data_IF_771868171332
#
_entry.id   IF_771868171332
#
_cell.length_a   1.000
_cell.length_b   1.000
_cell.length_c   1.000
_cell.angle_alpha   90.00
_cell.angle_beta   90.00
_cell.angle_gamma   90.00
#
_symmetry.space_group_name_H-M   'P 1'
#
loop_
_entity.id
_entity.type
_entity.pdbx_description
1 polymer ?
#
# COMPACT_ATOMS: atom_id res chain seq x y z
N UNK A 1 -29.01 -32.45 26.27
CA UNK A 1 -27.84 -32.28 27.20
C UNK A 1 -26.38 -32.92 26.47
N UNK A 2 -26.38 -33.06 25.37
CA UNK A 2 -24.78 -33.47 24.71
C UNK A 2 -24.37 -32.66 23.78
N UNK A 3 -25.11 -32.29 22.17
CA UNK A 3 -25.27 -32.41 21.24
C UNK A 3 -24.52 -30.30 21.00
N UNK A 4 -24.86 -29.47 22.69
CA UNK A 4 -24.33 -27.98 22.10
C UNK A 4 -23.12 -27.93 22.43
N UNK A 5 -22.38 -28.96 22.62
CA UNK A 5 -20.90 -28.50 23.71
C UNK A 5 -19.77 -29.17 22.73
N UNK A 6 -20.30 -29.72 21.35
CA UNK A 6 -19.32 -30.19 20.31
C UNK A 6 -18.91 -29.03 19.55
N UNK A 7 -19.67 -28.16 19.47
CA UNK A 7 -19.07 -27.25 18.32
C UNK A 7 -18.42 -25.80 19.20
N UNK A 8 -18.24 -25.72 20.50
CA UNK A 8 -17.43 -24.75 21.07
C UNK A 8 -15.98 -25.23 21.47
N UNK A 9 -15.63 -26.57 20.72
CA UNK A 9 -14.51 -27.58 21.05
C UNK A 9 -13.67 -27.50 19.54
N UNK A 10 -13.78 -26.49 18.47
CA UNK A 10 -13.19 -26.70 17.08
C UNK A 10 -13.21 -25.27 17.01
N UNK A 11 -13.09 -24.54 18.06
CA UNK A 11 -12.06 -23.36 17.38
C UNK A 11 -10.49 -23.76 17.36
N UNK A 12 -10.36 -24.51 16.41
CA UNK A 12 -9.02 -24.95 15.98
C UNK A 12 -8.11 -23.33 16.43
N UNK A 13 -7.07 -23.96 17.16
CA UNK A 13 -6.00 -22.63 17.07
C UNK A 13 -5.58 -22.32 16.18
N UNK A 14 -5.78 -21.30 15.48
CA UNK A 14 -5.73 -20.88 14.00
C UNK A 14 -4.30 -20.59 13.35
N UNK A 15 -3.79 -21.94 12.81
CA UNK A 15 -2.86 -22.44 12.38
C UNK A 15 -1.66 -20.99 12.17
N UNK A 16 -2.31 -20.07 12.08
CA UNK A 16 -1.36 -18.80 12.04
C UNK A 16 -1.42 -18.13 12.89
N UNK A 17 -0.54 -17.19 13.68
CA UNK A 17 -0.65 -16.57 14.61
C UNK A 17 -0.54 -14.93 14.29
N UNK A 18 -0.29 -14.59 12.84
CA UNK A 18 -0.53 -13.75 12.79
C UNK A 18 -0.86 -13.32 11.05
N UNK A 19 -1.71 -12.40 10.71
CA UNK A 19 -1.80 -12.62 9.35
C UNK A 19 -1.23 -10.45 8.78
N UNK A 20 -0.36 -10.97 7.72
CA UNK A 20 0.18 -9.71 7.22
C UNK A 20 -0.93 -9.22 5.95
N UNK A 21 -1.67 -8.09 6.31
CA UNK A 21 -2.63 -7.61 5.04
C UNK A 21 -1.05 -6.45 3.72
N UNK A 22 -1.39 -6.77 2.80
CA UNK A 22 -0.71 -5.71 2.12
C UNK A 22 -1.94 -4.64 1.85
N UNK A 23 -1.41 -3.31 1.79
CA UNK A 23 -2.30 -2.15 1.58
C UNK A 23 -2.99 -1.68 0.32
N UNK A 24 -2.01 -1.24 -0.29
CA UNK A 24 -2.97 -0.97 -2.14
C UNK A 24 -3.03 -1.98 -2.96
N UNK A 25 -3.76 -1.25 -3.19
CA UNK A 25 -5.14 -2.36 -4.36
C UNK A 25 -4.90 -3.75 -3.81
N UNK A 26 -5.16 -3.75 -2.78
CA UNK A 26 -5.55 -5.22 -1.55
C UNK A 26 -6.50 -4.77 -0.89
N UNK A 27 -6.58 -3.99 -0.31
CA UNK A 27 -7.82 -3.41 0.82
C UNK A 27 -8.83 -2.24 0.60
N UNK A 28 -8.06 -1.90 -0.69
CA UNK A 28 -9.63 -1.27 -1.95
C UNK A 28 -8.83 -1.68 -3.27
N UNK A 29 -10.24 -1.68 -4.15
CA UNK A 29 -9.54 -2.25 -5.75
C UNK A 29 -8.79 -1.36 -6.18
N UNK A 30 -8.34 -1.85 -7.46
CA UNK A 30 -7.08 -1.25 -8.07
C UNK A 30 -8.09 -0.07 -8.82
N UNK A 31 -9.56 -0.60 -9.04
CA UNK A 31 -9.96 0.21 -9.81
C UNK A 31 -10.32 1.66 -9.32
N UNK A 32 -9.74 1.89 -7.85
CA UNK A 32 -9.60 3.22 -7.24
C UNK A 32 -9.17 4.08 -7.88
N UNK A 33 -8.31 4.00 -9.03
CA UNK A 33 -7.52 4.49 -9.35
C UNK A 33 -6.12 5.36 -8.66
N UNK A 34 -6.07 5.45 -7.08
CA UNK A 34 -5.03 5.50 -6.18
C UNK A 34 -3.67 5.26 -7.10
N UNK A 35 -3.13 4.14 -7.01
CA UNK A 35 -1.73 3.70 -8.28
C UNK A 35 -1.63 4.62 -9.11
N UNK A 36 -2.58 4.98 -9.93
CA UNK A 36 -2.51 5.77 -11.11
C UNK A 36 -2.06 7.19 -10.80
N UNK A 37 -2.89 7.92 -9.74
CA UNK A 37 -2.56 9.04 -9.09
C UNK A 37 -0.98 9.38 -8.58
N UNK A 38 -0.88 8.15 -7.38
CA UNK A 38 0.28 7.90 -6.98
C UNK A 38 1.47 8.21 -8.32
N UNK A 39 1.82 6.93 -8.80
CA UNK A 39 2.52 6.81 -10.22
C UNK A 39 2.77 8.02 -10.40
N UNK A 40 1.51 9.05 -10.86
CA UNK A 40 1.46 10.68 -11.39
C UNK A 40 2.31 11.70 -10.73
N UNK A 41 2.24 11.52 -9.36
CA UNK A 41 2.75 12.03 -8.09
C UNK A 41 4.52 11.88 -7.88
N UNK A 42 4.95 11.07 -8.42
CA UNK A 42 5.89 9.99 -8.31
C UNK A 42 6.75 10.73 -9.39
N UNK A 43 6.22 10.43 -10.58
CA UNK A 43 6.61 11.31 -11.56
C UNK A 43 7.20 12.81 -11.56
N UNK A 44 5.72 13.58 -11.41
CA UNK A 44 6.07 15.00 -11.10
C UNK A 44 6.94 15.71 -9.66
N UNK A 45 7.33 14.76 -8.75
CA UNK A 45 7.95 14.98 -7.60
C UNK A 45 9.72 14.92 -8.39
N UNK A 46 10.29 13.68 -9.47
CA UNK A 46 11.13 13.74 -10.33
C UNK A 46 10.88 14.93 -11.06
N UNK A 47 10.63 15.17 -11.45
CA UNK A 47 10.89 16.83 -12.44
C UNK A 47 10.67 18.02 -11.84
N UNK A 48 9.45 18.07 -10.97
CA UNK A 48 9.94 19.27 -10.51
C UNK A 48 10.87 20.11 -9.12
N UNK A 49 11.06 18.53 -8.49
CA UNK A 49 12.05 18.59 -7.07
C UNK A 49 13.27 17.76 -7.61
N UNK A 50 13.69 17.02 -8.58
CA UNK A 50 14.72 16.31 -8.42
C UNK A 50 15.44 16.72 -10.23
N UNK A 51 14.85 17.77 -10.45
CA UNK A 51 15.46 18.20 -12.15
C UNK A 51 15.24 17.40 -13.11
N UNK A 52 14.56 16.46 -12.76
CA UNK A 52 15.04 14.89 -13.87
C UNK A 52 14.04 15.31 -15.27
N UNK A 53 14.88 15.14 -16.30
CA UNK A 53 14.21 15.13 -17.73
C UNK A 53 12.97 14.45 -17.77
N UNK A 54 11.64 14.78 -18.17
CA UNK A 54 10.49 14.39 -17.75
C UNK A 54 10.68 13.16 -19.16
N UNK A 55 11.42 13.56 -20.37
CA UNK A 55 11.45 12.01 -21.05
C UNK A 55 12.27 10.98 -20.67
N UNK A 56 12.62 10.71 -19.19
CA UNK A 56 13.54 9.84 -18.72
C UNK A 56 12.68 9.60 -17.66
N UNK A 57 11.72 9.98 -17.03
CA UNK A 57 11.20 9.54 -16.01
C UNK A 57 10.30 8.51 -16.01
N UNK A 58 9.69 7.97 -17.33
CA UNK A 58 8.89 7.17 -17.36
C UNK A 58 10.08 5.83 -16.94
N UNK A 59 11.14 5.45 -18.05
CA UNK A 59 11.94 4.64 -18.25
C UNK A 59 12.67 3.92 -17.08
N UNK A 60 13.01 5.27 -16.35
CA UNK A 60 13.98 5.53 -14.66
C UNK A 60 12.64 4.40 -13.93
N UNK A 61 11.40 5.60 -13.70
CA UNK A 61 10.71 4.75 -12.47
C UNK A 61 10.36 3.11 -12.69
N UNK A 62 10.58 2.82 -13.95
CA UNK A 62 10.19 1.19 -14.70
C UNK A 62 11.36 0.40 -13.83
N UNK A 63 12.62 0.77 -14.38
CA UNK A 63 14.00 0.25 -14.00
C UNK A 63 14.36 0.31 -12.16
N UNK A 64 13.72 1.37 -11.59
CA UNK A 64 14.05 1.33 -10.67
C UNK A 64 13.58 0.29 -9.20
N UNK A 65 11.61 0.53 -10.59
CA UNK A 65 11.03 -0.56 -9.35
C UNK A 65 11.34 -2.03 -9.41
N UNK A 66 12.05 -2.08 -10.76
CA UNK A 66 12.26 -3.61 -11.12
C UNK A 66 13.04 -4.01 -10.21
N UNK A 67 14.63 -3.07 -9.72
CA UNK A 67 15.79 -3.28 -9.08
C UNK A 67 15.77 -3.02 -7.41
N UNK A 68 14.72 -2.46 -7.13
CA UNK A 68 14.65 -1.59 -5.85
C UNK A 68 13.13 -2.09 -5.50
N UNK A 69 12.08 -2.45 -6.12
CA UNK A 69 11.00 -2.51 -5.54
C UNK A 69 10.18 -1.24 -5.50
N UNK A 70 11.08 0.08 -5.37
CA UNK A 70 9.76 1.46 -5.48
C UNK A 70 10.65 2.17 -6.13
N UNK A 71 10.38 3.11 -6.66
CA UNK A 71 10.75 4.22 -7.00
C UNK A 71 11.76 5.22 -6.15
N UNK A 72 11.32 5.52 -5.11
CA UNK A 72 11.86 6.37 -4.04
C UNK A 72 13.23 5.32 -3.75
N UNK A 73 13.02 3.91 -3.43
CA UNK A 73 14.19 3.44 -2.73
C UNK A 73 15.14 3.41 -3.73
N UNK A 74 15.00 3.07 -5.24
CA UNK A 74 15.93 3.61 -6.35
C UNK A 74 16.49 4.63 -6.43
N UNK A 75 16.09 5.63 -6.43
CA UNK A 75 16.24 6.81 -6.55
C UNK A 75 17.42 7.23 -4.86
N UNK A 76 17.37 6.89 -4.08
CA UNK A 76 18.05 6.85 -2.91
C UNK A 76 19.48 5.84 -3.12
N UNK A 77 19.22 5.01 -3.68
CA UNK A 77 20.31 3.81 -3.70
C UNK A 77 21.20 4.65 -4.89
N UNK A 78 20.88 5.26 -6.15
CA UNK A 78 21.58 5.75 -6.81
C UNK A 78 22.17 6.85 -6.82
N UNK A 79 21.78 7.36 -5.06
CA UNK A 79 22.74 9.40 -4.90
C UNK A 79 21.88 10.01 -5.00
N UNK A 80 20.36 10.27 -5.17
CA UNK A 80 19.83 11.41 -5.26
C UNK A 80 19.14 11.41 -3.55
N UNK A 81 19.22 12.68 -3.08
CA UNK A 81 18.92 13.16 -1.85
C UNK A 81 18.14 14.06 -1.84
N UNK A 82 16.99 13.89 -0.80
CA UNK A 82 15.75 14.81 -0.59
C UNK A 82 15.08 13.93 0.65
N UNK A 83 14.64 14.99 1.32
CA UNK A 83 13.78 14.33 2.63
C UNK A 83 12.28 13.46 2.21
N UNK A 84 12.07 12.60 2.98
CA UNK A 84 11.70 11.76 3.12
C UNK A 84 9.83 12.04 3.54
N UNK A 85 10.31 13.52 4.48
CA UNK A 85 8.64 13.44 4.54
C UNK A 85 8.13 14.37 3.73
N UNK A 86 8.98 15.50 3.14
CA UNK A 86 8.63 16.00 1.57
C UNK A 86 8.11 15.44 0.58
N UNK A 87 8.99 14.03 0.14
CA UNK A 87 8.70 13.04 -0.51
C UNK A 87 7.08 13.04 -0.24
N UNK A 88 6.86 12.17 1.01
CA UNK A 88 5.58 11.20 1.46
C UNK A 88 4.81 12.38 1.63
N UNK A 89 4.85 13.70 1.57
CA UNK A 89 3.87 14.71 1.79
C UNK A 89 3.26 15.16 0.30
N UNK A 90 4.21 15.06 -0.76
CA UNK A 90 4.10 15.16 -1.81
C UNK A 90 3.47 14.30 -2.34
N UNK A 91 4.10 13.44 -2.64
CA UNK A 91 3.30 11.67 -3.37
C UNK A 91 2.38 11.58 -2.75
N UNK A 92 1.93 10.84 -1.11
CA UNK A 92 0.53 10.49 -0.83
C UNK A 92 -0.21 11.33 0.16
N UNK A 93 0.30 12.64 0.58
CA UNK A 93 -0.48 13.58 0.59
C UNK A 93 -1.24 14.15 -0.14
N UNK A 94 -1.12 14.39 -1.80
CA UNK A 94 -1.38 14.88 -2.33
C UNK A 94 -2.88 13.70 -3.34
N UNK A 95 -2.79 12.55 -2.51
CA UNK A 95 -3.49 11.26 -2.95
C UNK A 95 -5.07 11.88 -2.80
N UNK A 96 -6.20 11.84 -3.90
CA UNK A 96 -7.15 11.81 -3.86
C UNK A 96 -8.51 10.72 -3.15
N UNK A 97 -7.82 11.24 -1.71
CA UNK A 97 -8.39 9.51 -0.90
C UNK A 97 -9.88 9.89 -1.15
N UNK A 98 -10.59 10.48 -1.26
CA UNK A 98 -12.25 10.58 -1.69
C UNK A 98 -12.63 9.41 -2.04
N UNK A 99 -12.07 9.32 -2.76
CA UNK A 99 -12.04 8.11 -3.91
C UNK A 99 -12.03 6.54 -3.39
N UNK A 100 -11.44 6.75 -2.08
CA UNK A 100 -11.90 5.65 -1.24
C UNK A 100 -13.21 5.74 -0.25
N UNK A 101 -14.36 4.60 -0.40
CA UNK A 101 -15.19 4.77 0.32
C UNK A 101 -15.38 3.61 1.63
N UNK A 102 -16.12 4.12 2.77
CA UNK A 102 -16.16 2.85 3.71
C UNK A 102 -16.51 1.45 2.94
N UNK A 103 -15.79 0.68 3.50
CA UNK A 103 -16.17 -0.84 2.75
C UNK A 103 -16.43 -1.53 4.31
N UNK A 104 -17.77 -1.69 4.49
CA UNK A 104 -18.27 -2.13 5.65
C UNK A 104 -18.51 -3.60 5.59
N UNK A 105 -18.44 -4.40 4.14
CA UNK A 105 -17.63 -5.89 4.28
C UNK A 105 -16.65 -6.38 4.37
N UNK A 106 -15.39 -5.28 3.98
CA UNK A 106 -14.26 -5.39 4.38
C UNK A 106 -13.93 -5.69 5.77
N UNK A 107 -14.42 -4.30 6.55
CA UNK A 107 -14.36 -4.51 7.82
C UNK A 107 -15.03 -5.04 8.80
N UNK A 108 -16.14 -5.73 8.61
CA UNK A 108 -16.72 -7.06 9.12
C UNK A 108 -15.84 -8.00 8.96
N UNK A 109 -15.64 -8.58 7.83
CA UNK A 109 -14.37 -9.48 7.57
C UNK A 109 -13.25 -9.42 8.71
N UNK A 110 -12.49 -8.54 8.34
CA UNK A 110 -11.00 -7.94 9.27
C UNK A 110 -11.50 -7.80 10.91
N UNK A 111 -12.77 -7.98 11.21
CA UNK A 111 -13.26 -7.77 13.20
C UNK A 111 -13.65 -9.11 13.22
N UNK A 112 -14.21 -9.68 12.54
CA UNK A 112 -14.07 -11.29 12.84
C UNK A 112 -13.26 -12.12 12.84
N UNK A 113 -11.79 -11.64 12.44
CA UNK A 113 -10.71 -12.56 12.52
C UNK A 113 -10.53 -12.97 13.88
N UNK A 114 -10.13 -14.38 14.06
CA UNK A 114 -10.33 -14.48 15.59
C UNK A 114 -8.10 -14.27 16.04
N UNK A 115 -7.84 -12.94 15.18
CA UNK A 115 -6.42 -12.93 15.81
C UNK A 115 -6.40 -11.39 16.28
N UNK A 116 -5.17 -11.23 16.78
CA UNK A 116 -4.99 -10.07 17.61
C UNK A 116 -4.96 -8.45 16.67
N UNK A 117 -5.51 -7.69 16.76
CA UNK A 117 -5.05 -6.59 16.22
C UNK A 117 -4.10 -5.07 16.62
N UNK A 118 -3.22 -5.64 15.75
CA UNK A 118 -2.44 -4.55 16.54
C UNK A 118 -2.23 -2.62 15.47
#
# INVERSE_FOLDING_TARGET
MEYENEYQQQISQSRFECLLFDVDDTLYPFSSGLSAECTKNIKEYMVNKLDIEESKVPEMCAQLYKDYGTTMAGLRAIGYEFDHDDYHSFVHGRLPYEYLKPDHVLRNLLVSLPIRKV
#
